data_IF_830028539498
#
_entry.id   IF_830028539498
#
_cell.length_a   1.000
_cell.length_b   1.000
_cell.length_c   1.000
_cell.angle_alpha   90.00
_cell.angle_beta   90.00
_cell.angle_gamma   90.00
#
_symmetry.space_group_name_H-M   'P 1'
#
loop_
_entity.id
_entity.type
_entity.pdbx_description
1 polymer ?
#
# COMPACT_ATOMS: atom_id res chain seq x y z
N UNK A 1 21.32 35.59 -58.73
CA UNK A 1 21.31 35.95 -57.25
C UNK A 1 20.62 34.64 -56.96
N UNK A 2 21.62 34.36 -56.09
CA UNK A 2 20.95 33.05 -55.25
C UNK A 2 20.57 32.80 -53.73
N UNK A 3 18.91 32.64 -53.98
CA UNK A 3 18.61 32.48 -52.38
C UNK A 3 18.57 31.31 -51.76
N UNK A 4 18.98 31.65 -50.48
CA UNK A 4 19.42 30.80 -49.64
C UNK A 4 18.50 30.61 -48.85
N UNK A 5 17.70 29.21 -48.69
CA UNK A 5 16.79 29.45 -47.70
C UNK A 5 16.94 28.75 -46.87
N UNK A 6 16.95 29.32 -45.47
CA UNK A 6 17.34 28.74 -44.05
C UNK A 6 16.45 27.60 -43.75
N UNK A 7 16.38 26.04 -43.11
CA UNK A 7 15.36 25.98 -42.56
C UNK A 7 15.96 25.87 -40.98
N UNK A 8 14.78 26.06 -40.31
CA UNK A 8 14.82 26.33 -39.16
C UNK A 8 14.36 24.74 -38.33
N UNK A 9 15.29 24.34 -37.79
CA UNK A 9 14.44 22.82 -37.00
C UNK A 9 14.48 23.55 -35.67
N UNK A 10 13.34 22.73 -35.69
CA UNK A 10 12.34 22.70 -34.02
C UNK A 10 12.66 21.38 -33.38
N UNK A 11 13.99 21.46 -32.53
CA UNK A 11 13.94 20.79 -31.55
C UNK A 11 12.79 20.42 -30.17
N UNK A 12 11.73 19.81 -30.46
CA UNK A 12 10.56 19.28 -29.74
C UNK A 12 10.89 18.50 -28.93
N UNK A 13 11.23 19.58 -27.27
CA UNK A 13 11.74 18.64 -26.69
C UNK A 13 10.77 17.75 -26.10
N UNK A 14 10.58 15.83 -26.34
CA UNK A 14 9.97 14.99 -26.00
C UNK A 14 9.99 14.66 -24.21
N UNK A 15 9.03 15.15 -23.65
CA UNK A 15 8.69 14.95 -22.25
C UNK A 15 8.53 13.60 -21.92
N UNK A 16 9.97 12.55 -21.96
CA UNK A 16 9.47 11.17 -21.64
C UNK A 16 8.43 11.29 -20.26
N UNK A 17 7.09 10.94 -20.18
CA UNK A 17 5.91 10.53 -19.13
C UNK A 17 6.69 8.91 -18.75
N UNK A 18 7.13 9.04 -17.80
CA UNK A 18 7.18 8.11 -16.91
C UNK A 18 6.35 7.37 -16.88
N UNK A 19 6.46 5.82 -17.36
CA UNK A 19 5.19 5.08 -16.99
C UNK A 19 5.11 4.73 -15.94
N UNK A 20 4.57 4.91 -14.85
CA UNK A 20 4.15 4.63 -13.56
C UNK A 20 4.37 3.00 -13.69
N UNK A 21 5.14 2.56 -12.59
CA UNK A 21 5.65 1.22 -12.27
C UNK A 21 4.29 0.87 -11.18
N UNK A 22 3.09 -0.26 -12.14
CA UNK A 22 2.18 -0.89 -11.26
C UNK A 22 2.94 -1.24 -10.35
N UNK A 23 2.30 -1.50 -9.00
CA UNK A 23 2.48 -2.43 -7.75
C UNK A 23 2.85 -3.61 -8.08
N UNK A 24 3.75 -4.32 -8.15
CA UNK A 24 4.19 -5.96 -8.41
C UNK A 24 3.75 -6.78 -6.99
N UNK A 25 2.41 -7.54 -7.05
CA UNK A 25 2.33 -8.22 -6.06
C UNK A 25 2.53 -9.87 -6.52
N UNK A 26 2.58 -10.66 -5.59
CA UNK A 26 2.40 -12.16 -6.04
C UNK A 26 2.10 -12.70 -4.18
N UNK A 27 1.25 -13.94 -4.79
CA UNK A 27 1.09 -14.68 -3.52
C UNK A 27 1.39 -16.20 -3.56
N UNK A 28 2.12 -16.51 -2.76
CA UNK A 28 2.95 -17.75 -2.58
C UNK A 28 2.71 -18.95 -1.79
N UNK A 29 1.82 -19.75 -1.66
CA UNK A 29 0.79 -20.53 -0.64
C UNK A 29 1.08 -19.68 0.58
N UNK A 30 1.58 -19.65 1.80
CA UNK A 30 1.28 -19.15 2.89
C UNK A 30 1.54 -17.56 3.02
N UNK A 31 2.34 -16.82 1.79
CA UNK A 31 3.20 -15.90 1.52
C UNK A 31 2.31 -14.56 0.76
N UNK A 32 2.21 -13.72 1.64
CA UNK A 32 1.82 -12.75 -0.24
C UNK A 32 3.58 -11.48 0.10
N UNK A 33 4.32 -11.17 -1.19
CA UNK A 33 4.67 -10.08 -1.40
C UNK A 33 4.20 -9.03 -2.20
N UNK A 34 4.64 -7.41 -1.62
CA UNK A 34 4.38 -6.22 -2.82
C UNK A 34 5.71 -5.77 -2.55
N UNK A 35 5.91 -5.13 -4.04
CA UNK A 35 7.07 -4.33 -4.43
C UNK A 35 6.51 -3.04 -4.58
N UNK A 36 6.99 -2.20 -4.10
CA UNK A 36 6.64 -0.82 -4.90
C UNK A 36 7.38 -0.38 -6.24
N UNK A 37 6.46 1.00 -6.21
CA UNK A 37 7.52 1.92 -7.38
C UNK A 37 8.77 2.09 -7.39
N UNK A 38 9.40 2.05 -6.17
CA UNK A 38 11.37 2.41 -5.69
C UNK A 38 11.64 0.91 -5.57
N UNK A 39 10.91 -0.13 -5.69
CA UNK A 39 11.57 -1.42 -5.40
C UNK A 39 12.04 -1.55 -3.72
N UNK A 40 11.52 -1.26 -3.12
CA UNK A 40 11.36 -1.69 -1.67
C UNK A 40 10.11 -3.13 -1.63
N UNK A 41 10.52 -4.31 -1.26
CA UNK A 41 9.95 -5.06 -1.14
C UNK A 41 9.17 -5.47 0.14
N UNK A 42 8.58 -6.06 0.52
CA UNK A 42 7.31 -6.48 1.42
C UNK A 42 7.25 -7.55 1.51
N UNK A 43 7.57 -8.55 1.93
CA UNK A 43 6.98 -10.31 2.00
C UNK A 43 6.27 -10.58 3.22
N UNK A 44 4.95 -11.40 3.51
CA UNK A 44 4.46 -11.23 4.74
C UNK A 44 3.93 -12.99 4.50
N UNK A 45 4.34 -13.61 5.92
CA UNK A 45 4.19 -14.70 6.00
C UNK A 45 3.28 -14.48 7.16
N UNK A 46 2.35 -15.54 7.23
CA UNK A 46 0.64 -15.50 7.58
C UNK A 46 0.58 -16.40 9.14
N UNK A 47 0.55 -16.24 10.18
CA UNK A 47 0.05 -16.94 11.06
C UNK A 47 -1.28 -17.80 10.84
N UNK A 48 -1.44 -17.97 11.80
CA UNK A 48 -2.75 -19.13 11.71
C UNK A 48 -4.12 -18.22 11.65
N UNK A 49 -5.16 -18.02 11.11
CA UNK A 49 -6.23 -17.48 10.54
C UNK A 49 -7.37 -17.88 12.41
N UNK A 50 -7.79 -16.97 13.31
CA UNK A 50 -8.48 -17.40 14.41
C UNK A 50 -9.69 -17.00 14.17
N UNK A 51 -10.96 -17.05 15.19
CA UNK A 51 -11.92 -16.15 14.98
C UNK A 51 -12.06 -14.89 15.17
N UNK A 52 -10.55 -14.52 15.92
CA UNK A 52 -10.76 -13.10 15.73
C UNK A 52 -9.59 -12.53 15.05
N UNK A 53 -8.90 -12.65 14.40
CA UNK A 53 -8.42 -12.47 13.13
C UNK A 53 -6.87 -13.27 13.41
N UNK A 54 -6.00 -12.77 12.41
CA UNK A 54 -4.76 -13.31 12.66
C UNK A 54 -3.79 -13.64 13.85
N UNK A 55 -3.74 -15.13 14.29
CA UNK A 55 -2.70 -15.02 15.61
C UNK A 55 -1.34 -14.25 15.36
N UNK A 56 -0.86 -13.92 14.08
CA UNK A 56 -0.20 -12.93 13.79
C UNK A 56 1.01 -13.53 12.72
N UNK A 57 2.10 -12.36 12.36
CA UNK A 57 2.63 -12.56 10.98
C UNK A 57 4.15 -12.43 11.09
N UNK A 58 4.69 -12.80 10.03
CA UNK A 58 6.41 -12.65 9.93
C UNK A 58 6.40 -11.89 8.56
N UNK A 59 7.17 -10.11 8.77
CA UNK A 59 7.13 -9.06 7.66
C UNK A 59 8.96 -9.56 7.74
N UNK A 60 9.35 -9.68 6.52
CA UNK A 60 10.68 -9.61 5.72
C UNK A 60 10.48 -8.10 4.41
N UNK A 61 11.40 -7.18 4.99
CA UNK A 61 11.44 -5.97 4.15
C UNK A 61 12.74 -5.62 3.38
N UNK A 62 12.62 -5.08 2.54
CA UNK A 62 14.31 -4.76 1.81
C UNK A 62 13.99 -3.73 0.92
N UNK A 63 14.51 -2.83 0.81
CA UNK A 63 14.83 -2.21 0.19
C UNK A 63 14.87 -2.03 -1.39
N UNK A 64 14.96 -0.79 -2.16
CA UNK A 64 15.60 -1.02 -3.46
C UNK A 64 17.18 -0.73 -3.77
N UNK A 65 17.74 -0.17 -2.78
CA UNK A 65 18.91 0.11 -2.73
C UNK A 65 19.65 -1.48 -3.02
N UNK A 66 20.96 -1.11 -3.83
CA UNK A 66 21.73 -2.25 -4.52
C UNK A 66 22.63 -2.61 -3.36
N UNK A 67 22.55 -2.34 -2.05
CA UNK A 67 23.72 -3.09 -0.78
C UNK A 67 22.14 -3.00 0.09
N UNK A 68 21.17 -2.64 0.22
CA UNK A 68 20.27 -3.20 1.48
C UNK A 68 20.19 -4.33 1.76
N UNK A 69 20.71 -4.35 3.21
CA UNK A 69 20.08 -6.15 3.91
C UNK A 69 18.61 -5.94 3.98
N UNK A 70 18.08 -7.38 4.03
CA UNK A 70 16.71 -7.37 4.40
C UNK A 70 16.39 -6.97 6.20
N UNK A 71 15.34 -6.46 6.28
CA UNK A 71 14.68 -6.58 7.72
C UNK A 71 13.80 -7.34 8.20
N UNK A 72 13.36 -8.17 9.67
CA UNK A 72 12.03 -8.62 9.84
C UNK A 72 12.01 -8.45 10.98
N UNK A 73 10.74 -8.80 10.83
CA UNK A 73 10.02 -8.18 12.34
C UNK A 73 8.64 -9.22 12.08
N UNK A 74 8.29 -9.54 13.62
CA UNK A 74 7.27 -10.81 13.19
C UNK A 74 6.06 -10.11 14.72
N UNK A 75 5.21 -10.14 14.37
CA UNK A 75 3.57 -9.61 15.13
C UNK A 75 3.26 -10.63 15.36
N UNK A 76 2.79 -10.66 16.46
CA UNK A 76 1.88 -11.66 17.78
C UNK A 76 0.83 -11.26 18.07
N UNK A 77 -0.76 -11.95 18.07
CA UNK A 77 -1.71 -11.04 18.96
C UNK A 77 -1.00 -11.44 20.47
N UNK A 78 -1.61 -10.11 21.50
CA UNK A 78 -1.19 -10.05 22.80
C UNK A 78 -1.05 -8.91 23.27
N UNK A 79 -1.29 -8.76 24.89
CA UNK A 79 -1.26 -7.55 25.06
C UNK A 79 0.01 -7.50 26.27
N UNK A 80 0.44 -6.19 26.26
CA UNK A 80 1.84 -6.15 27.52
C UNK A 80 2.82 -6.48 26.64
N UNK A 81 3.77 -6.51 27.41
CA UNK A 81 5.37 -6.91 26.96
C UNK A 81 5.63 -8.35 27.25
N UNK A 82 6.19 -9.03 26.40
CA UNK A 82 7.07 -10.97 26.33
C UNK A 82 8.56 -10.98 26.10
N UNK A 83 8.60 -11.89 25.80
CA UNK A 83 10.13 -12.74 25.32
C UNK A 83 9.75 -14.05 24.80
N UNK A 84 9.92 -13.70 23.44
CA UNK A 84 9.63 -14.58 22.21
C UNK A 84 11.03 -15.12 21.74
N UNK A 85 10.79 -16.77 21.78
CA UNK A 85 11.94 -17.80 21.46
C UNK A 85 11.57 -18.07 19.69
N UNK A 86 11.97 -17.80 18.98
CA UNK A 86 11.83 -18.29 17.96
C UNK A 86 12.42 -19.43 16.97
N UNK A 87 11.31 -20.14 16.27
CA UNK A 87 12.12 -21.75 16.37
C UNK A 87 11.78 -22.16 14.80
N UNK A 88 12.87 -22.36 13.84
CA UNK A 88 12.60 -23.43 12.67
C UNK A 88 12.74 -24.45 12.56
N UNK A 89 11.57 -25.05 12.08
CA UNK A 89 11.67 -26.48 12.39
C UNK A 89 11.83 -27.00 13.70
N UNK A 90 11.46 -26.55 14.79
CA UNK A 90 11.92 -27.02 16.30
C UNK A 90 13.54 -26.77 16.60
N UNK A 91 14.35 -26.09 15.87
CA UNK A 91 15.59 -25.77 16.01
C UNK A 91 15.29 -24.61 16.28
N UNK A 92 16.15 -24.00 17.46
CA UNK A 92 16.51 -22.37 17.62
C UNK A 92 17.87 -22.21 18.22
N UNK A 93 18.46 -20.79 16.81
CA UNK A 93 19.45 -20.51 16.89
C UNK A 93 19.48 -19.65 18.52
N UNK A 94 20.46 -19.05 18.95
CA UNK A 94 20.97 -18.67 20.36
C UNK A 94 20.69 -17.45 20.00
N UNK A 95 20.71 -16.66 18.71
CA UNK A 95 20.06 -15.12 18.08
C UNK A 95 18.81 -14.72 18.36
N UNK A 96 18.31 -16.36 18.11
CA UNK A 96 16.95 -16.34 18.20
C UNK A 96 15.87 -16.54 19.19
N UNK A 97 16.85 -16.49 20.54
CA UNK A 97 16.12 -16.58 21.58
C UNK A 97 15.85 -15.53 22.58
N UNK A 98 15.42 -15.28 23.37
CA UNK A 98 14.98 -14.54 24.18
C UNK A 98 14.97 -12.54 23.59
N UNK A 99 13.99 -12.96 22.29
CA UNK A 99 13.47 -11.82 22.09
C UNK A 99 12.22 -10.50 22.49
N UNK A 100 12.68 -9.53 22.55
CA UNK A 100 11.87 -8.68 23.22
C UNK A 100 10.84 -8.46 21.97
N UNK A 101 9.65 -8.71 22.25
CA UNK A 101 8.15 -8.07 22.18
C UNK A 101 7.45 -6.97 22.73
N UNK A 102 7.27 -5.70 22.24
CA UNK A 102 6.80 -4.78 22.59
C UNK A 102 5.21 -4.70 22.28
N UNK A 103 4.38 -3.86 23.06
CA UNK A 103 3.01 -3.95 22.58
C UNK A 103 2.96 -2.95 21.21
N UNK A 104 1.74 -3.05 20.52
CA UNK A 104 1.90 -2.31 19.39
C UNK A 104 1.18 -0.88 19.66
N UNK A 105 0.12 0.33 19.01
CA UNK A 105 -0.51 0.99 19.56
C UNK A 105 -1.55 0.32 20.32
N UNK A 106 -1.89 1.31 21.40
CA UNK A 106 -2.69 1.19 22.57
C UNK A 106 -4.35 0.99 22.00
N UNK A 107 -4.42 1.33 20.61
CA UNK A 107 -6.16 1.52 20.34
C UNK A 107 -6.44 0.41 18.98
N UNK A 108 -5.20 -0.63 18.76
CA UNK A 108 -5.16 -1.56 17.78
C UNK A 108 -6.13 -2.63 18.76
N UNK A 109 -7.16 -3.06 17.94
CA UNK A 109 -8.14 -4.49 18.29
C UNK A 109 -7.77 -5.47 17.09
N UNK A 110 -7.40 -6.64 17.37
CA UNK A 110 -6.90 -7.25 18.11
C UNK A 110 -5.25 -6.51 18.63
N UNK A 111 -5.42 -6.54 19.99
CA UNK A 111 -3.54 -5.90 20.66
C UNK A 111 -2.71 -6.64 19.90
N UNK A 112 -1.90 -5.81 19.41
CA UNK A 112 -0.85 -6.86 18.69
C UNK A 112 0.50 -6.35 19.32
N UNK A 113 1.95 -7.70 19.47
CA UNK A 113 3.04 -7.12 19.64
C UNK A 113 3.67 -7.66 18.34
N UNK A 114 5.14 -6.40 18.63
CA UNK A 114 5.50 -6.39 17.47
C UNK A 114 7.33 -6.57 18.60
N UNK A 115 7.99 -7.62 17.39
CA UNK A 115 8.92 -8.32 17.70
C UNK A 115 10.26 -7.77 16.55
N UNK A 116 10.70 -6.13 16.57
CA UNK A 116 12.18 -5.95 15.88
C UNK A 116 13.18 -6.96 15.68
N UNK A 117 13.64 -7.63 14.72
CA UNK A 117 15.08 -8.35 14.62
C UNK A 117 15.99 -7.23 14.57
N UNK A 118 17.30 -7.49 15.31
CA UNK A 118 18.02 -6.52 14.65
C UNK A 118 18.84 -7.71 13.08
N UNK A 119 19.79 -6.98 12.86
CA UNK A 119 20.71 -7.22 11.11
C UNK A 119 21.39 -8.86 11.64
N UNK A 120 21.41 -8.84 12.64
CA UNK A 120 22.18 -10.52 12.85
C UNK A 120 21.54 -11.40 13.56
N UNK A 121 20.10 -10.97 13.85
CA UNK A 121 18.97 -11.93 14.09
C UNK A 121 18.10 -12.10 12.78
N UNK A 122 18.15 -11.24 11.93
CA UNK A 122 17.51 -11.65 10.77
C UNK A 122 18.68 -12.23 9.84
N UNK A 123 19.76 -11.86 9.74
CA UNK A 123 20.60 -12.85 9.20
C UNK A 123 20.39 -14.50 9.66
N UNK A 124 20.59 -14.94 10.45
CA UNK A 124 19.81 -15.96 11.52
C UNK A 124 18.96 -16.76 10.58
N UNK A 125 17.31 -15.68 10.98
CA UNK A 125 16.36 -15.83 10.43
C UNK A 125 16.52 -16.45 9.02
N UNK A 126 16.86 -15.59 8.26
CA UNK A 126 17.25 -16.05 7.16
C UNK A 126 18.17 -17.08 6.25
N UNK A 127 18.87 -17.21 7.00
CA UNK A 127 19.48 -18.63 6.71
C UNK A 127 18.40 -20.10 6.73
N UNK A 128 17.23 -20.08 7.33
CA UNK A 128 16.77 -21.00 7.41
C UNK A 128 15.45 -21.01 6.65
N UNK A 129 14.89 -20.03 6.84
CA UNK A 129 13.27 -19.86 6.41
C UNK A 129 12.83 -20.12 4.58
N UNK A 130 14.44 -20.22 4.13
CA UNK A 130 13.65 -20.45 2.74
C UNK A 130 13.89 -21.94 2.35
N UNK A 131 14.34 -23.26 3.27
CA UNK A 131 14.06 -24.15 3.14
C UNK A 131 13.28 -24.95 4.33
N UNK A 132 13.21 -24.04 5.46
CA UNK A 132 12.51 -24.54 6.11
C UNK A 132 11.02 -25.10 5.97
N UNK A 133 10.13 -25.81 6.75
CA UNK A 133 8.52 -26.17 6.68
C UNK A 133 7.46 -24.94 7.28
N UNK A 134 8.18 -24.66 8.82
CA UNK A 134 7.52 -24.07 10.11
C UNK A 134 8.64 -22.81 10.71
N UNK A 135 7.95 -21.90 10.88
CA UNK A 135 8.11 -20.66 11.71
C UNK A 135 7.40 -21.13 13.37
N UNK A 136 7.51 -20.76 13.93
CA UNK A 136 7.34 -20.98 15.35
C UNK A 136 7.65 -20.15 16.25
N UNK A 137 7.27 -19.09 16.87
CA UNK A 137 7.28 -17.97 18.24
C UNK A 137 6.87 -18.85 19.51
N UNK A 138 7.59 -19.19 20.55
CA UNK A 138 7.19 -19.54 21.75
C UNK A 138 7.41 -18.17 23.00
N UNK A 139 5.77 -17.86 23.46
CA UNK A 139 6.38 -16.99 24.80
C UNK A 139 6.24 -18.04 26.22
N UNK A 140 7.04 -18.39 26.85
CA UNK A 140 7.05 -19.10 28.00
C UNK A 140 6.74 -20.60 27.60
N UNK A 141 7.52 -21.16 26.26
CA UNK A 141 7.43 -22.49 25.88
C UNK A 141 6.58 -22.79 25.16
N UNK A 142 5.87 -22.23 25.16
CA UNK A 142 4.18 -22.15 24.26
C UNK A 142 4.31 -21.61 23.29
N UNK A 143 3.45 -22.38 21.86
CA UNK A 143 3.64 -21.76 20.56
C UNK A 143 2.25 -20.28 20.79
N UNK A 144 2.70 -18.89 20.73
CA UNK A 144 1.95 -17.57 20.88
C UNK A 144 2.12 -17.81 18.77
N UNK A 145 2.84 -17.78 17.95
CA UNK A 145 2.09 -18.05 16.51
C UNK A 145 2.72 -19.18 15.79
N UNK A 146 2.33 -19.34 14.69
CA UNK A 146 2.90 -20.16 13.59
C UNK A 146 3.00 -20.14 12.54
N UNK A 147 3.94 -19.44 11.80
CA UNK A 147 3.89 -19.22 10.03
C UNK A 147 4.62 -20.71 9.27
N UNK A 148 3.58 -21.10 8.63
CA UNK A 148 4.17 -22.00 7.92
C UNK A 148 5.08 -20.92 6.71
N UNK A 149 6.37 -22.17 6.23
CA UNK A 149 7.51 -21.77 5.15
C UNK A 149 6.84 -22.23 3.93
N UNK A 150 5.87 -22.82 3.62
CA UNK A 150 5.23 -23.16 2.30
C UNK A 150 5.05 -21.97 1.54
N UNK A 151 5.83 -21.60 0.29
CA UNK A 151 6.08 -20.67 -0.20
C UNK A 151 6.98 -19.40 0.04
N UNK A 152 7.31 -19.65 1.17
CA UNK A 152 8.59 -18.60 1.41
C UNK A 152 10.23 -18.36 0.55
N UNK A 153 10.02 -19.48 -0.03
CA UNK A 153 11.61 -19.68 -1.09
C UNK A 153 10.93 -18.69 -2.39
N UNK A 154 9.83 -19.02 -2.90
CA UNK A 154 9.12 -18.69 -3.92
C UNK A 154 9.16 -16.88 -4.07
N UNK A 155 8.24 -16.80 -2.72
CA UNK A 155 8.07 -14.97 -2.27
C UNK A 155 9.71 -14.22 -2.18
N UNK A 156 10.41 -14.82 -1.74
CA UNK A 156 12.08 -14.03 -1.24
C UNK A 156 12.47 -14.35 -2.59
N UNK A 157 12.53 -15.19 -3.69
CA UNK A 157 13.18 -15.05 -5.44
C UNK A 157 12.20 -14.21 -6.25
N UNK A 158 10.58 -13.79 -5.35
CA UNK A 158 9.96 -12.93 -6.38
C UNK A 158 10.30 -11.33 -5.77
N UNK A 159 11.26 -11.52 -4.50
CA UNK A 159 11.60 -10.10 -4.28
C UNK A 159 12.89 -10.03 -5.17
N UNK A 160 13.35 -10.98 -4.91
CA UNK A 160 15.03 -11.07 -6.00
C UNK A 160 14.95 -10.47 -7.42
N UNK A 161 14.09 -11.11 -7.49
CA UNK A 161 13.95 -10.36 -9.04
C UNK A 161 12.97 -9.78 -9.65
N UNK A 162 12.11 -8.86 -8.73
CA UNK A 162 11.50 -7.07 -8.93
C UNK A 162 12.74 -6.16 -8.36
N UNK A 163 13.83 -6.51 -7.65
CA UNK A 163 14.97 -6.11 -7.08
C UNK A 163 15.71 -6.04 -8.23
N UNK A 164 15.92 -7.06 -9.30
CA UNK A 164 16.71 -7.22 -10.41
C UNK A 164 18.18 -7.68 -9.91
N UNK A 165 18.49 -8.55 -8.05
CA UNK A 165 19.54 -9.05 -7.90
C UNK A 165 19.12 -10.81 -7.93
N UNK A 166 18.70 -11.05 -9.01
CA UNK A 166 18.52 -12.41 -9.07
C UNK A 166 20.32 -12.80 -9.87
N UNK A 167 20.77 -13.80 -9.40
CA UNK A 167 22.20 -13.73 -9.76
C UNK A 167 23.36 -13.05 -9.02
N UNK A 168 22.88 -12.32 -8.17
CA UNK A 168 23.95 -11.33 -7.30
C UNK A 168 24.46 -12.19 -6.13
N UNK A 169 25.03 -11.44 -5.41
CA UNK A 169 25.64 -11.84 -3.96
C UNK A 169 25.24 -11.28 -3.02
N UNK A 170 23.85 -9.98 -3.63
CA UNK A 170 22.96 -9.78 -2.26
C UNK A 170 21.96 -10.20 -2.82
N UNK A 171 20.93 -11.16 -3.24
CA UNK A 171 20.00 -12.07 -3.73
C UNK A 171 19.66 -12.58 -2.45
N UNK A 172 18.73 -13.29 -1.81
CA UNK A 172 18.24 -13.56 -0.57
C UNK A 172 18.41 -15.31 -1.05
N UNK A 173 18.04 -15.51 -2.22
CA UNK A 173 17.51 -17.20 -2.54
C UNK A 173 18.29 -17.11 -3.54
N UNK A 174 17.72 -16.15 -4.60
CA UNK A 174 18.63 -16.61 -6.29
C UNK A 174 19.49 -16.04 -6.40
N UNK A 175 20.78 -16.57 -5.30
CA UNK A 175 22.32 -16.12 -5.47
C UNK A 175 23.18 -16.46 -6.50
N UNK A 176 24.28 -15.59 -7.04
CA UNK A 176 25.01 -15.94 -7.83
C UNK A 176 26.41 -15.09 -7.66
N UNK A 177 26.83 -14.55 -8.71
CA UNK A 177 28.61 -14.58 -8.62
C UNK A 177 28.66 -12.82 -8.72
N UNK A 178 27.76 -12.28 -9.37
CA UNK A 178 27.31 -10.83 -9.88
C UNK A 178 27.59 -9.85 -8.32
N UNK A 179 28.84 -9.11 -8.33
CA UNK A 179 28.66 -7.79 -7.35
C UNK A 179 27.81 -7.22 -7.05
N UNK A 180 27.26 -6.53 -6.05
CA UNK A 180 25.73 -5.81 -5.60
C UNK A 180 26.05 -4.49 -6.73
N UNK A 181 27.10 -4.02 -7.23
CA UNK A 181 26.72 -3.01 -8.43
C UNK A 181 26.34 -3.55 -9.90
N UNK A 182 26.07 -5.00 -9.57
CA UNK A 182 25.26 -4.86 -10.85
C UNK A 182 23.47 -5.24 -10.73
N UNK A 183 23.27 -4.98 -9.38
CA UNK A 183 21.95 -4.28 -9.25
C UNK A 183 21.68 -2.73 -9.41
N UNK A 184 20.52 -2.42 -10.57
CA UNK A 184 20.39 -1.10 -11.11
C UNK A 184 19.94 -0.01 -9.68
N UNK A 185 20.37 1.26 -9.83
CA UNK A 185 19.57 1.76 -8.72
C UNK A 185 18.14 1.52 -9.00
N UNK A 186 17.59 2.19 -7.76
CA UNK A 186 16.39 2.03 -7.34
C UNK A 186 15.80 3.51 -8.09
N UNK A 187 14.46 3.23 -8.78
CA UNK A 187 13.89 4.63 -8.95
C UNK A 187 13.62 5.68 -7.71
N UNK A 188 13.83 6.77 -8.21
CA UNK A 188 13.17 7.34 -7.07
C UNK A 188 12.00 8.16 -7.19
N UNK A 189 11.25 8.26 -6.17
CA UNK A 189 10.07 8.46 -5.71
C UNK A 189 9.56 9.43 -6.19
N UNK A 190 8.66 9.76 -6.99
CA UNK A 190 7.96 11.13 -7.39
C UNK A 190 7.56 11.90 -6.22
N UNK A 191 7.92 13.38 -7.07
CA UNK A 191 7.78 14.66 -5.82
C UNK A 191 6.52 15.22 -6.19
N UNK A 192 5.65 14.96 -5.12
CA UNK A 192 4.50 15.75 -5.39
C UNK A 192 4.31 17.25 -4.28
N UNK A 193 3.87 18.65 -4.62
CA UNK A 193 3.62 19.47 -4.01
C UNK A 193 1.83 19.86 -3.69
N UNK A 194 1.52 19.57 -2.94
CA UNK A 194 0.00 20.10 -2.42
C UNK A 194 0.04 20.94 -2.62
N UNK A 195 -1.35 21.50 -2.78
CA UNK A 195 -2.11 22.80 -3.21
C UNK A 195 -2.27 23.42 -1.58
N UNK A 196 -2.07 24.96 -1.61
CA UNK A 196 -2.57 25.33 -0.03
C UNK A 196 -3.66 25.16 0.47
N UNK A 197 -4.00 25.23 1.22
CA UNK A 197 -4.83 25.01 2.35
C UNK A 197 -5.89 26.08 1.95
N UNK A 198 -7.01 25.67 1.88
CA UNK A 198 -8.24 26.80 1.62
C UNK A 198 -9.33 26.20 2.51
N UNK A 199 -10.18 28.23 3.13
CA UNK A 199 -11.20 27.38 3.93
C UNK A 199 -12.48 26.73 3.24
N UNK A 200 -12.73 25.47 4.43
CA UNK A 200 -13.82 25.05 3.63
C UNK A 200 -15.27 25.71 4.27
N UNK A 201 -15.58 27.23 4.59
CA UNK A 201 -16.92 27.51 5.08
C UNK A 201 -17.72 27.56 4.32
N UNK A 202 -19.10 27.04 4.28
CA UNK A 202 -20.68 27.18 3.57
C UNK A 202 -20.11 26.77 2.25
N UNK A 203 -19.85 25.17 2.37
CA UNK A 203 -19.80 24.14 1.29
C UNK A 203 -21.24 23.70 1.43
N UNK A 204 -21.99 22.86 0.17
CA UNK A 204 -23.31 22.88 -0.25
C UNK A 204 -23.55 21.40 0.39
N UNK A 205 -24.97 21.03 1.17
CA UNK A 205 -24.73 19.91 1.43
C UNK A 205 -25.17 18.84 1.04
N UNK A 206 -26.08 18.94 -0.41
CA UNK A 206 -26.38 18.34 -1.41
C UNK A 206 -25.94 18.81 -2.98
N UNK A 207 -25.87 17.78 -3.61
CA UNK A 207 -25.51 18.03 -5.17
C UNK A 207 -26.90 19.12 -5.69
N UNK A 208 -26.21 19.64 -6.78
CA UNK A 208 -27.11 20.27 -7.42
C UNK A 208 -27.96 19.43 -8.60
N UNK A 209 -29.08 20.22 -9.07
CA UNK A 209 -29.98 19.43 -10.07
C UNK A 209 -29.12 19.18 -11.29
N UNK A 210 -27.84 20.22 -11.82
CA UNK A 210 -27.49 19.50 -12.96
C UNK A 210 -26.14 18.13 -12.03
N UNK A 211 -25.60 18.27 -10.80
CA UNK A 211 -24.88 17.03 -10.67
C UNK A 211 -25.51 16.16 -10.61
N UNK A 212 -26.96 15.75 -9.85
CA UNK A 212 -27.98 14.86 -9.83
C UNK A 212 -28.04 14.45 -11.46
N UNK A 213 -28.20 15.17 -12.27
CA UNK A 213 -28.56 14.58 -13.51
C UNK A 213 -27.35 13.79 -14.13
N UNK A 214 -26.16 13.57 -13.86
CA UNK A 214 -25.03 12.87 -13.76
C UNK A 214 -25.09 12.05 -13.38
N UNK A 215 -26.29 11.51 -12.49
CA UNK A 215 -25.61 10.08 -11.37
C UNK A 215 -26.88 8.94 -11.91
N UNK A 216 -27.58 9.06 -13.41
CA UNK A 216 -28.66 8.31 -13.73
C UNK A 216 -28.57 6.87 -13.65
N UNK A 217 -27.14 6.78 -14.00
CA UNK A 217 -26.40 5.22 -13.81
C UNK A 217 -25.89 4.55 -12.01
N UNK A 218 -26.74 5.39 -11.36
CA UNK A 218 -26.49 5.13 -9.86
C UNK A 218 -27.67 3.81 -9.52
N UNK A 219 -27.43 3.41 -7.94
CA UNK A 219 -28.98 2.28 -7.63
C UNK A 219 -30.16 3.42 -7.70
N UNK A 220 -30.94 2.89 -7.66
CA UNK A 220 -32.48 3.27 -7.09
C UNK A 220 -32.26 3.83 -6.03
N UNK A 221 -31.69 2.76 -5.13
CA UNK A 221 -32.39 2.94 -3.54
C UNK A 221 -30.83 3.63 -2.51
N UNK A 222 -29.87 4.21 -3.21
CA UNK A 222 -29.38 4.78 -3.00
C UNK A 222 -29.50 6.06 -2.71
N UNK A 223 -30.49 6.38 -2.95
CA UNK A 223 -31.21 8.08 -3.01
C UNK A 223 -32.32 8.24 -1.18
N UNK A 224 -32.84 7.03 -0.59
CA UNK A 224 -33.26 6.61 0.12
C UNK A 224 -32.38 6.45 1.16
N UNK A 225 -31.25 6.18 0.86
CA UNK A 225 -30.03 6.08 2.61
C UNK A 225 -29.16 7.54 2.57
N UNK A 226 -29.56 8.34 3.31
CA UNK A 226 -28.99 9.62 3.79
C UNK A 226 -27.43 9.76 3.65
N UNK A 227 -27.35 8.89 2.54
CA UNK A 227 -25.33 9.27 2.63
C UNK A 227 -25.37 11.00 2.25
N UNK A 228 -24.73 11.45 3.39
CA UNK A 228 -24.24 12.84 2.89
C UNK A 228 -22.91 12.57 1.94
N UNK A 229 -22.85 13.68 0.81
CA UNK A 229 -21.99 13.43 -0.01
C UNK A 229 -20.49 14.14 0.64
N UNK A 230 -19.40 13.71 0.25
CA UNK A 230 -18.26 13.71 0.52
C UNK A 230 -17.89 15.47 -0.47
N UNK A 231 -17.69 16.63 0.07
CA UNK A 231 -17.43 17.48 -0.52
C UNK A 231 -16.33 18.34 0.19
N UNK A 232 -15.63 19.11 -0.73
CA UNK A 232 -14.48 20.05 -0.65
C UNK A 232 -14.15 20.71 -1.66
N UNK A 233 -13.50 22.09 -0.92
CA UNK A 233 -13.48 23.18 -1.75
C UNK A 233 -11.63 22.73 -2.09
N UNK A 234 -11.58 22.77 -3.30
CA UNK A 234 -10.09 22.39 -4.32
C UNK A 234 -9.67 23.89 -4.26
N UNK A 235 -9.96 24.67 -4.70
CA UNK A 235 -9.72 26.06 -5.25
C UNK A 235 -10.86 27.34 -5.13
N UNK A 236 -10.41 28.86 -5.08
CA UNK A 236 -11.33 29.35 -5.53
C UNK A 236 -12.40 29.27 -7.07
N UNK A 237 -14.13 28.90 -6.64
CA UNK A 237 -14.26 28.39 -7.48
C UNK A 237 -14.47 27.17 -7.96
N UNK A 238 -13.99 26.17 -7.30
CA UNK A 238 -14.09 24.82 -7.24
C UNK A 238 -14.14 24.02 -6.24
N UNK A 239 -14.91 22.71 -6.54
CA UNK A 239 -15.55 22.15 -5.69
C UNK A 239 -15.24 20.75 -5.53
N UNK A 240 -14.49 19.56 -5.40
CA UNK A 240 -15.27 18.29 -5.19
C UNK A 240 -15.88 17.85 -4.53
N UNK A 241 -16.69 16.62 -5.55
CA UNK A 241 -18.11 15.93 -4.92
C UNK A 241 -17.70 14.55 -5.14
N UNK A 242 -17.42 13.53 -4.21
CA UNK A 242 -17.63 12.12 -3.80
C UNK A 242 -19.36 11.58 -3.72
N UNK A 243 -19.84 11.60 -4.61
CA UNK A 243 -21.48 10.99 -4.51
C UNK A 243 -21.51 9.64 -4.37
N UNK A 244 -22.45 9.13 -3.22
CA UNK A 244 -22.57 8.17 -3.21
C UNK A 244 -23.47 7.55 -4.48
N UNK A 245 -23.16 6.24 -5.45
CA UNK A 245 -23.99 5.90 -6.29
C UNK A 245 -24.42 4.42 -5.99
N UNK A 246 -23.70 3.90 -5.35
CA UNK A 246 -23.71 2.10 -5.30
C UNK A 246 -23.20 1.84 -3.77
N UNK A 247 -23.86 0.76 -3.20
CA UNK A 247 -23.54 -0.08 -1.62
C UNK A 247 -23.07 -1.86 -1.96
N UNK A 248 -22.78 -2.05 -1.82
CA UNK A 248 -22.07 -3.56 -0.67
C UNK A 248 -23.13 -3.49 0.53
N UNK A 249 -22.51 -4.55 1.00
CA UNK A 249 -22.79 -5.18 3.00
C UNK A 249 -21.80 -3.93 3.16
N UNK A 250 -20.65 -4.27 3.05
CA UNK A 250 -19.78 -3.02 3.66
C UNK A 250 -18.72 -2.10 3.38
N UNK A 251 -19.25 -1.71 1.77
CA UNK A 251 -18.72 -0.64 0.96
C UNK A 251 -19.83 -0.01 0.37
N UNK A 252 -19.52 1.30 0.15
CA UNK A 252 -20.30 2.38 -0.56
C UNK A 252 -19.24 2.78 -1.82
N UNK A 253 -19.72 2.70 -2.94
CA UNK A 253 -19.06 3.38 -3.91
C UNK A 253 -19.92 4.40 -4.16
N UNK A 254 -18.55 5.71 -4.75
CA UNK A 254 -18.76 7.05 -4.99
C UNK A 254 -18.46 7.32 -6.60
N UNK A 255 -18.97 8.11 -6.97
CA UNK A 255 -18.84 8.64 -8.04
C UNK A 255 -18.63 10.08 -7.87
N UNK A 256 -17.50 10.53 -8.58
CA UNK A 256 -16.45 11.60 -8.29
C UNK A 256 -16.58 12.91 -9.32
N UNK A 257 -16.42 14.24 -8.79
CA UNK A 257 -16.86 15.17 -10.02
C UNK A 257 -15.96 16.36 -9.31
N UNK A 258 -15.95 17.32 -10.07
CA UNK A 258 -15.43 18.55 -9.99
C UNK A 258 -16.26 19.58 -10.80
N UNK A 259 -17.27 20.27 -9.57
CA UNK A 259 -18.00 21.57 -10.03
C UNK A 259 -17.33 22.84 -9.81
N UNK A 260 -18.32 23.86 -10.00
CA UNK A 260 -18.09 25.37 -9.73
C UNK A 260 -18.63 25.48 -8.39
N UNK A 261 -18.80 26.90 -7.64
CA UNK A 261 -18.94 26.83 -6.34
C UNK A 261 -20.56 26.95 -6.33
N UNK A 262 -21.05 27.35 -7.33
CA UNK A 262 -22.50 26.68 -7.41
C UNK A 262 -22.99 25.34 -7.65
N UNK A 263 -22.20 24.49 -7.64
CA UNK A 263 -22.46 23.16 -8.18
C UNK A 263 -22.65 23.01 -9.48
N UNK A 264 -22.15 24.27 -10.37
CA UNK A 264 -22.54 23.80 -12.07
C UNK A 264 -21.53 22.97 -12.53
N UNK A 265 -21.61 23.00 -13.73
CA UNK A 265 -20.68 22.56 -14.80
C UNK A 265 -19.70 21.26 -14.43
N UNK A 266 -20.78 20.37 -13.99
CA UNK A 266 -20.50 18.99 -13.05
C UNK A 266 -19.11 18.07 -14.23
N UNK A 267 -17.88 18.12 -14.12
CA UNK A 267 -16.94 16.99 -14.89
C UNK A 267 -16.45 16.11 -13.90
N UNK A 268 -16.53 14.76 -14.85
CA UNK A 268 -16.26 13.42 -14.08
C UNK A 268 -14.76 13.88 -13.57
N UNK A 269 -14.41 13.95 -12.55
CA UNK A 269 -13.21 13.11 -12.14
C UNK A 269 -12.70 11.74 -11.88
N UNK A 270 -11.42 12.03 -12.82
CA UNK A 270 -10.87 10.63 -13.00
C UNK A 270 -9.33 10.62 -11.90
N UNK A 271 -9.07 9.37 -10.73
CA UNK A 271 -8.56 9.44 -10.34
C UNK A 271 -7.14 8.49 -10.69
N UNK A 272 -5.85 8.84 -10.67
CA UNK A 272 -4.77 8.00 -10.93
C UNK A 272 -4.07 6.64 -10.61
N UNK A 273 -4.18 6.15 -10.84
CA UNK A 273 -3.52 4.86 -10.41
C UNK A 273 -2.57 4.20 -10.67
N UNK A 274 -1.84 3.47 -10.12
CA UNK A 274 -0.68 2.87 -10.06
C UNK A 274 -0.26 1.97 -11.71
N UNK A 275 -1.13 1.24 -11.41
CA UNK A 275 -1.32 -0.05 -12.87
C UNK A 275 -1.83 1.15 -14.16
N UNK A 276 -1.89 2.62 -13.99
CA UNK A 276 -2.36 3.44 -15.11
C UNK A 276 -3.49 3.37 -15.50
N UNK A 277 -4.56 2.78 -14.83
CA UNK A 277 -6.12 2.41 -15.26
C UNK A 277 -6.54 3.78 -14.26
N UNK A 278 -6.68 5.06 -14.68
CA UNK A 278 -7.72 6.20 -13.81
C UNK A 278 -9.52 5.34 -13.70
N UNK A 279 -9.50 5.50 -12.26
CA UNK A 279 -10.99 5.48 -12.01
C UNK A 279 -11.46 6.87 -11.64
N UNK A 280 -12.71 6.94 -11.35
CA UNK A 280 -13.86 8.16 -11.34
C UNK A 280 -15.18 7.65 -10.46
N UNK A 281 -15.15 6.41 -10.08
CA UNK A 281 -15.47 5.71 -9.21
C UNK A 281 -14.76 4.94 -8.33
N UNK A 282 -15.22 4.99 -6.94
CA UNK A 282 -14.15 4.54 -5.72
C UNK A 282 -14.53 4.16 -4.46
N UNK A 283 -14.27 3.08 -3.61
CA UNK A 283 -15.23 2.90 -2.28
C UNK A 283 -14.54 3.57 -1.26
N UNK A 284 -15.54 3.72 0.12
CA UNK A 284 -15.50 4.45 1.04
C UNK A 284 -13.86 5.26 1.32
N UNK A 285 -15.01 6.42 0.24
CA UNK A 285 -13.73 7.78 0.37
C UNK A 285 -13.76 8.53 2.12
N UNK A 286 -12.67 9.43 1.62
CA UNK A 286 -12.87 10.58 3.10
C UNK A 286 -12.05 11.30 2.32
N UNK A 287 -11.98 13.08 2.71
CA UNK A 287 -10.91 14.34 2.08
C UNK A 287 -10.80 14.80 3.20
N UNK A 288 -9.47 14.83 3.71
CA UNK A 288 -8.89 15.67 4.29
C UNK A 288 -8.49 16.98 3.92
N UNK A 289 -9.32 18.44 4.62
CA UNK A 289 -9.12 19.91 3.94
C UNK A 289 -7.47 20.01 4.21
N UNK A 290 -6.83 20.04 5.50
CA UNK A 290 -5.67 20.28 6.19
C UNK A 290 -4.74 19.91 4.99
N UNK A 291 -4.25 18.71 4.52
CA UNK A 291 -3.25 17.89 4.07
C UNK A 291 -3.31 18.08 2.40
N UNK A 292 -4.95 18.66 2.20
CA UNK A 292 -5.56 18.51 1.07
C UNK A 292 -5.17 16.97 0.13
N UNK A 293 -5.71 16.23 0.80
CA UNK A 293 -5.70 14.68 0.45
C UNK A 293 -7.21 13.91 0.59
N UNK A 294 -7.69 13.31 -0.53
CA UNK A 294 -8.67 12.50 -0.87
C UNK A 294 -7.90 10.97 -0.42
N UNK A 295 -8.67 10.39 0.13
CA UNK A 295 -8.09 8.86 1.00
C UNK A 295 -9.56 8.06 0.04
N UNK A 296 -9.26 6.82 0.24
CA UNK A 296 -10.23 5.64 0.34
C UNK A 296 -9.70 3.99 0.99
N UNK A 297 -10.60 3.62 1.08
CA UNK A 297 -10.44 2.22 1.44
C UNK A 297 -11.16 1.30 0.95
N UNK A 298 -10.98 0.55 0.05
CA UNK A 298 -11.25 -0.84 -1.12
C UNK A 298 -11.24 -2.37 -0.30
N UNK A 299 -11.74 -2.34 0.53
CA UNK A 299 -12.34 -3.09 1.54
C UNK A 299 -12.42 -4.71 0.82
N UNK A 300 -11.67 -5.79 0.80
CA UNK A 300 -11.61 -6.81 0.14
C UNK A 300 -12.84 -8.02 0.60
N UNK A 301 -13.11 -7.41 2.22
CA UNK A 301 -14.49 -8.08 2.82
C UNK A 301 -14.54 -7.00 4.07
N UNK A 302 -15.91 -7.59 4.74
CA UNK A 302 -16.07 -6.85 5.70
C UNK A 302 -15.16 -6.72 7.04
N UNK A 303 -13.82 -7.50 7.53
CA UNK A 303 -13.24 -7.56 8.09
C UNK A 303 -12.12 -6.23 7.78
N UNK A 304 -12.04 -5.77 7.01
CA UNK A 304 -11.20 -4.81 6.56
C UNK A 304 -9.72 -5.54 6.63
N UNK A 305 -9.50 -6.82 6.26
CA UNK A 305 -7.92 -7.55 6.82
C UNK A 305 -7.39 -7.84 5.12
N UNK A 306 -7.52 -7.27 3.99
CA UNK A 306 -7.47 -6.98 2.77
C UNK A 306 -7.69 -6.56 1.62
N UNK A 307 -7.19 -5.65 1.05
CA UNK A 307 -7.96 -4.70 -0.04
C UNK A 307 -6.81 -3.48 -0.31
N UNK A 308 -7.22 -2.35 -0.75
CA UNK A 308 -6.10 -1.39 -0.93
C UNK A 308 -7.05 -0.04 0.04
N UNK A 309 -5.66 0.47 0.58
CA UNK A 309 -5.85 1.84 0.74
C UNK A 309 -4.67 2.96 0.11
N UNK A 310 -6.09 3.93 -0.16
CA UNK A 310 -5.25 4.48 -1.37
C UNK A 310 -5.37 6.29 -0.79
N UNK A 311 -4.34 6.76 -1.65
CA UNK A 311 -4.34 8.15 -1.52
C UNK A 311 -3.75 9.28 -2.05
N UNK A 312 -4.48 10.00 -2.44
CA UNK A 312 -4.37 11.15 -3.75
C UNK A 312 -4.04 12.41 -3.23
N UNK A 313 -3.12 13.25 -3.83
CA UNK A 313 -3.21 14.75 -3.18
C UNK A 313 -3.67 15.74 -4.48
N UNK A 314 -4.75 16.57 -3.89
CA UNK A 314 -4.47 17.97 -4.86
C UNK A 314 -3.58 18.99 -5.06
N UNK A 315 -2.50 18.80 -5.84
CA UNK A 315 -1.92 19.35 -6.55
C UNK A 315 -2.15 21.16 -6.89
N UNK A 316 -3.46 21.50 -7.30
CA UNK A 316 -4.02 22.57 -7.74
C UNK A 316 -4.14 22.71 -8.98
N UNK A 317 -4.04 21.51 -9.72
CA UNK A 317 -4.50 21.19 -10.99
C UNK A 317 -5.22 19.97 -10.89
N UNK A 318 -4.96 19.00 -10.66
CA UNK A 318 -4.83 17.30 -10.65
C UNK A 318 -5.31 17.08 -9.12
N UNK A 319 -5.37 15.86 -9.13
CA UNK A 319 -5.42 14.89 -7.69
C UNK A 319 -3.76 13.90 -8.76
N UNK A 320 -2.83 13.90 -7.35
CA UNK A 320 -2.29 13.14 -7.62
C UNK A 320 -1.71 11.37 -6.45
N UNK A 321 -1.02 10.59 -7.27
CA UNK A 321 -0.86 9.37 -6.34
C UNK A 321 -0.54 9.78 -5.40
N UNK A 322 -0.44 9.44 -4.10
CA UNK A 322 0.54 10.28 -3.18
C UNK A 322 1.22 9.08 -2.52
N UNK A 323 0.16 8.04 -2.09
CA UNK A 323 0.76 6.57 -1.35
C UNK A 323 -0.62 5.72 -1.77
N UNK A 324 0.00 4.49 -1.53
CA UNK A 324 -1.34 3.10 -1.58
C UNK A 324 -0.11 1.91 -0.78
N UNK A 325 -0.93 1.20 0.06
CA UNK A 325 -0.87 0.37 0.57
C UNK A 325 -1.98 -0.82 0.25
N UNK A 326 -1.42 -2.27 -0.04
CA UNK A 326 -1.84 -3.32 -0.21
C UNK A 326 -1.74 -4.50 0.74
N UNK A 327 -2.74 -5.36 0.83
CA UNK A 327 -3.10 -6.59 1.22
C UNK A 327 -3.43 -7.13 0.53
N UNK A 328 -2.78 -8.18 -0.38
CA UNK A 328 -3.43 -8.90 -1.14
C UNK A 328 -4.67 -10.11 -0.74
N UNK A 329 -3.59 -10.67 0.24
CA UNK A 329 -4.36 -12.09 1.26
C UNK A 329 -5.30 -11.43 2.27
N UNK A 330 -6.68 -11.79 2.71
CA UNK A 330 -7.54 -11.48 3.59
C UNK A 330 -7.02 -12.52 4.81
N UNK A 331 -5.84 -12.30 5.63
CA UNK A 331 -5.39 -13.38 6.80
C UNK A 331 -4.98 -12.64 7.92
N UNK A 332 -6.38 -11.77 8.46
CA UNK A 332 -6.54 -10.97 9.32
C UNK A 332 -5.80 -9.87 9.66
N UNK A 333 -4.11 -9.57 8.57
CA UNK A 333 -3.60 -8.32 8.73
C UNK A 333 -4.43 -7.37 8.93
N UNK A 334 -3.91 -6.12 9.59
CA UNK A 334 -4.49 -5.12 10.38
C UNK A 334 -3.83 -4.72 8.76
N UNK A 335 -4.50 -3.15 8.55
CA UNK A 335 -4.49 -1.98 7.63
C UNK A 335 -3.08 -1.17 7.71
N UNK A 336 -2.81 -0.74 9.32
CA UNK A 336 -1.79 0.15 9.42
C UNK A 336 -0.29 -0.82 9.32
N UNK A 337 -0.66 -2.12 9.16
CA UNK A 337 0.69 -3.19 8.70
C UNK A 337 0.29 -3.61 7.19
N UNK A 338 0.08 -3.15 6.05
CA UNK A 338 0.04 -3.22 5.11
C UNK A 338 1.31 -2.94 4.48
N UNK A 339 1.94 -4.04 3.38
CA UNK A 339 2.98 -2.77 2.93
C UNK A 339 2.29 -2.33 1.75
N UNK A 340 3.46 -1.38 1.69
CA UNK A 340 3.45 -0.53 0.91
C UNK A 340 3.61 -0.74 -1.02
N UNK A 341 2.77 -0.54 -1.57
CA UNK A 341 2.76 -0.73 -3.21
C UNK A 341 3.10 0.47 -3.79
N UNK A 342 2.88 1.64 -3.63
CA UNK A 342 3.22 2.84 -4.12
C UNK A 342 3.47 3.96 -2.80
N UNK A 343 4.20 5.03 -3.12
CA UNK A 343 4.78 6.18 -2.61
C UNK A 343 5.42 7.13 -3.44
N UNK A 344 5.07 8.34 -2.86
CA UNK A 344 5.18 9.84 -3.19
C UNK A 344 6.29 10.24 -2.20
N UNK A 345 6.77 11.69 -2.50
CA UNK A 345 7.78 12.20 -1.38
C UNK A 345 7.29 14.15 -1.75
#
# INVERSE_FOLDING_TARGET
>A
MKSRTAAILVAGAMSAVAAGASADTGSFGNWAVVCDNVRTCTAVGFGELGEMGSSGFLEIRRSGEADAAPTARLLTAGEGAATLTLQVDGASPPALSALPATPGAEDEEPAMRVTELTAEQTAALMGQIADGRSLTALEQGQPAVSVSLSGSSAALRFMDDRQKRAGTRTALVARGDKPASAVPAAPAAPVLTPAPRIAQGGLPNAPSAALRAKLSGCDEDIAEISLEPVVARLAKGKLFWGVACSRGAYNVIYSLFVTDEAGGNPQVLQLPYPDGEPASEVMNIGFDPDTQTLSNFDKGRGLGDCGALNEWVWTGSRFAMKAQTIMPECQGVLPEFWPVSYRSR
#
